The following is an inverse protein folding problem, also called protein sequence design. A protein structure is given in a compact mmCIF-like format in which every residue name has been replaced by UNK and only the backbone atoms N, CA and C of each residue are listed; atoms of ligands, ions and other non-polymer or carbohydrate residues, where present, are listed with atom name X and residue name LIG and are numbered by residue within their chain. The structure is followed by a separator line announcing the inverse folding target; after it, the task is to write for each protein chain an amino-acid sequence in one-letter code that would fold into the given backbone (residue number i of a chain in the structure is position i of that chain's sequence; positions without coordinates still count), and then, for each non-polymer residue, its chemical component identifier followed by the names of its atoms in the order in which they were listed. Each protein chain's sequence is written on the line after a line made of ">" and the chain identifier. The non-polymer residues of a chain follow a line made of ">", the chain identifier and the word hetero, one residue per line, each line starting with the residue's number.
data_IF_933041848606
#
_entry.id   IF_933041848606
#
_cell.length_a   1.000
_cell.length_b   1.000
_cell.length_c   1.000
_cell.angle_alpha   90.00
_cell.angle_beta   90.00
_cell.angle_gamma   90.00
#
_symmetry.space_group_name_H-M   'P 1'
#
loop_
_entity.id
_entity.type
_entity.pdbx_description
1 polymer ?
#
# COMPACT_ATOMS: atom_id res chain seq x y z
N UNK A 1 17.23 14.44 -4.34
CA UNK A 1 16.76 13.59 -4.18
C UNK A 1 15.12 13.76 -3.85
N UNK A 2 14.36 12.87 -4.37
CA UNK A 2 12.52 13.46 -4.88
C UNK A 2 12.36 13.58 -3.27
N UNK A 3 12.51 12.68 -2.32
CA UNK A 3 12.23 12.99 -0.92
C UNK A 3 13.01 12.78 0.24
N UNK A 4 13.59 13.69 -0.32
CA UNK A 4 14.67 14.12 0.82
C UNK A 4 14.54 14.66 2.58
N UNK A 5 14.56 14.46 3.50
CA UNK A 5 14.00 15.14 4.58
C UNK A 5 12.28 14.54 4.72
N UNK A 6 11.82 13.25 4.30
CA UNK A 6 10.70 13.24 4.28
C UNK A 6 10.25 11.78 5.15
N UNK A 7 9.57 11.82 5.84
CA UNK A 7 9.16 10.89 6.57
C UNK A 7 7.67 10.14 6.30
N UNK A 8 8.41 8.43 5.74
CA UNK A 8 7.36 7.69 5.22
C UNK A 8 7.11 6.39 6.13
N UNK A 9 5.92 6.34 5.87
CA UNK A 9 5.27 5.05 6.41
C UNK A 9 4.83 4.00 5.16
N UNK A 10 5.28 3.16 5.88
CA UNK A 10 4.21 1.70 4.63
C UNK A 10 4.05 0.46 5.27
N UNK A 11 3.03 0.43 5.40
CA UNK A 11 2.29 -0.77 6.29
C UNK A 11 2.35 -2.15 5.31
N UNK A 12 2.62 -3.01 5.76
CA UNK A 12 3.15 -4.28 5.33
C UNK A 12 4.49 -4.46 4.67
N UNK A 13 5.39 -3.14 4.85
CA UNK A 13 6.52 -2.74 4.36
C UNK A 13 7.84 -4.30 4.33
N UNK A 14 7.41 -4.82 4.97
CA UNK A 14 8.40 -6.22 5.50
C UNK A 14 8.55 -7.43 3.74
N UNK A 15 7.94 -7.18 2.82
CA UNK A 15 7.84 -7.98 1.92
C UNK A 15 7.36 -7.75 0.35
N UNK A 16 7.40 -8.25 -0.61
CA UNK A 16 6.20 -8.46 -1.86
C UNK A 16 6.64 -6.93 -2.34
N UNK A 17 5.31 -6.28 -3.08
CA UNK A 17 5.38 -4.74 -3.24
C UNK A 17 5.77 -4.19 -1.99
N UNK A 18 5.05 -3.81 -0.91
CA UNK A 18 5.86 -3.08 0.27
C UNK A 18 7.21 -3.05 0.47
N UNK A 19 8.01 -4.05 0.22
CA UNK A 19 9.36 -3.92 0.92
C UNK A 19 9.62 -3.39 -0.50
N UNK A 20 9.90 -3.42 -1.59
CA UNK A 20 10.05 -2.71 -2.96
C UNK A 20 9.49 -1.09 -2.75
N UNK A 21 8.61 -1.12 -2.44
CA UNK A 21 8.24 0.68 -2.28
C UNK A 21 9.07 1.23 -1.21
N UNK A 22 9.32 0.37 0.08
CA UNK A 22 9.90 1.06 0.94
C UNK A 22 11.44 1.41 0.72
N UNK A 23 11.67 0.12 0.35
CA UNK A 23 13.14 0.87 -0.75
C UNK A 23 13.81 1.58 -1.70
N UNK A 24 12.28 1.67 -2.51
CA UNK A 24 12.59 2.66 -3.81
C UNK A 24 12.40 3.97 -2.68
N UNK A 25 11.61 4.13 -1.57
CA UNK A 25 11.23 5.65 -1.22
C UNK A 25 12.26 6.08 -0.24
N UNK A 26 13.46 5.12 0.20
CA UNK A 26 14.72 5.21 0.90
C UNK A 26 15.53 5.50 0.12
N UNK A 27 16.03 4.91 -0.81
CA UNK A 27 16.78 5.32 -1.78
C UNK A 27 16.52 6.52 -2.67
N UNK A 28 15.19 7.23 -2.61
CA UNK A 28 15.20 8.40 -2.74
C UNK A 28 15.44 9.56 -1.87
N UNK A 29 15.99 9.27 -1.09
CA UNK A 29 15.63 10.03 0.25
C UNK A 29 14.92 10.12 1.65
N UNK A 30 13.68 9.43 1.82
CA UNK A 30 13.01 9.96 2.54
C UNK A 30 13.16 8.27 4.00
N UNK A 31 13.09 8.80 5.32
CA UNK A 31 13.42 8.16 6.38
C UNK A 31 12.02 7.17 6.63
N UNK A 32 12.01 6.19 5.97
CA UNK A 32 10.84 4.60 5.93
C UNK A 32 10.95 4.10 7.24
N UNK A 33 9.69 4.17 7.72
CA UNK A 33 9.31 3.17 8.84
C UNK A 33 8.45 2.17 7.88
N UNK A 34 8.58 1.26 8.42
CA UNK A 34 8.54 -0.42 7.52
C UNK A 34 7.73 -0.84 9.01
N UNK A 35 6.22 -0.78 8.72
CA UNK A 35 5.50 -1.39 9.58
C UNK A 35 5.14 -2.67 9.09
N UNK A 36 5.10 -3.66 10.22
CA UNK A 36 4.14 -5.20 10.08
C UNK A 36 4.26 -5.42 11.33
N UNK A 37 3.08 -6.79 11.07
CA UNK A 37 2.29 -7.05 12.04
C UNK A 37 3.19 -8.24 13.33
N UNK A 38 3.05 -8.26 14.30
CA UNK A 38 3.95 -9.33 15.47
C UNK A 38 3.22 -10.08 15.26
N UNK A 39 3.46 -10.73 14.48
CA UNK A 39 2.92 -12.50 14.27
C UNK A 39 3.62 -13.43 13.44
N UNK A 40 4.04 -14.61 14.17
CA UNK A 40 5.26 -14.99 13.29
C UNK A 40 6.65 -14.87 13.01
N UNK A 41 7.12 -15.24 11.87
CA UNK A 41 7.90 -14.51 11.80
C UNK A 41 8.24 -13.21 10.59
N UNK A 42 7.02 -12.20 11.11
CA UNK A 42 7.27 -11.39 10.15
C UNK A 42 8.15 -9.80 10.70
N UNK A 43 8.63 -9.96 12.16
CA UNK A 43 9.62 -9.30 12.70
C UNK A 43 10.86 -9.26 12.34
N UNK A 44 11.26 -10.67 11.58
CA UNK A 44 11.94 -11.04 11.13
C UNK A 44 12.36 -10.59 9.84
N UNK A 45 11.35 -11.07 9.00
CA UNK A 45 10.91 -10.44 7.32
C UNK A 45 11.69 -8.86 7.47
N UNK A 46 10.81 -8.19 8.24
CA UNK A 46 11.07 -6.89 8.28
C UNK A 46 12.08 -6.24 8.46
N UNK A 47 13.18 -7.02 9.52
CA UNK A 47 14.29 -6.64 9.93
C UNK A 47 15.59 -7.02 8.81
N UNK A 48 15.15 -8.18 8.03
CA UNK A 48 15.73 -8.22 6.66
C UNK A 48 15.98 -7.31 5.82
N UNK A 49 14.10 -6.98 5.78
CA UNK A 49 14.41 -5.63 4.49
C UNK A 49 14.60 -4.23 5.19
N UNK A 50 14.91 -3.95 6.26
CA UNK A 50 15.83 -3.19 7.04
C UNK A 50 17.29 -3.27 7.00
N UNK A 51 17.56 -4.54 7.10
CA UNK A 51 19.02 -4.94 6.95
C UNK A 51 19.31 -4.05 5.26
N UNK A 52 18.89 -4.83 4.49
CA UNK A 52 19.18 -4.60 2.42
C UNK A 52 18.72 -3.36 2.08
N UNK A 53 17.94 -2.45 3.20
CA UNK A 53 17.96 -0.62 2.76
C UNK A 53 19.22 -0.05 3.10
N UNK A 54 19.40 -0.43 4.40
CA UNK A 54 20.70 -0.07 5.05
C UNK A 54 21.78 -0.32 4.04
N UNK A 55 21.63 -1.37 4.05
CA UNK A 55 23.39 -1.95 3.08
C UNK A 55 23.18 -1.30 1.41
N UNK A 56 22.22 -0.91 1.35
CA UNK A 56 22.13 0.27 -0.03
C UNK A 56 22.04 1.69 0.11
N UNK A 57 22.37 2.19 1.81
CA UNK A 57 22.66 3.66 1.81
C UNK A 57 21.07 4.07 2.36
N UNK A 58 20.27 3.35 2.18
CA UNK A 58 18.86 4.13 2.62
C UNK A 58 18.55 4.09 4.48
N UNK A 59 17.53 4.64 4.87
CA UNK A 59 17.58 5.44 6.47
C UNK A 59 16.12 4.79 6.51
N UNK A 60 16.07 3.68 7.41
CA UNK A 60 14.66 3.06 7.93
C UNK A 60 14.69 2.48 9.04
N UNK A 61 13.50 2.19 9.91
CA UNK A 61 13.32 1.61 11.12
C UNK A 61 12.39 0.69 11.43
N UNK A 62 11.84 -0.19 11.66
CA UNK A 62 10.93 -1.58 11.56
C UNK A 62 9.64 -0.77 12.86
N UNK A 63 8.44 -1.15 12.77
CA UNK A 63 7.53 -0.18 13.38
C UNK A 63 6.65 -1.93 13.43
N UNK A 64 6.18 -2.14 14.40
CA UNK A 64 4.73 -3.22 14.98
C UNK A 64 3.30 -2.66 15.36
N UNK A 65 2.55 -3.15 13.97
CA UNK A 65 1.27 -2.98 14.72
C UNK A 65 0.41 -3.72 13.32
N UNK A 66 -0.86 -4.17 14.06
CA UNK A 66 -1.47 -4.67 13.56
C UNK A 66 -2.47 -3.53 13.05
N UNK A 67 -2.59 -3.13 11.32
CA UNK A 67 -3.52 -2.20 10.91
C UNK A 67 -5.14 -2.48 10.74
N UNK A 68 -5.73 -3.65 11.58
CA UNK A 68 -7.12 -4.03 11.54
C UNK A 68 -7.38 -3.61 13.10
N UNK A 69 -6.47 -3.45 13.72
CA UNK A 69 -6.58 -3.31 15.38
C UNK A 69 -6.53 -1.24 15.01
N UNK A 70 -7.72 -0.94 15.55
CA UNK A 70 -7.70 0.23 16.02
C UNK A 70 -6.82 1.38 17.01
N UNK A 71 -7.12 0.54 18.14
CA UNK A 71 -5.98 1.16 19.10
C UNK A 71 -4.32 0.76 18.63
N UNK A 72 -3.87 -0.35 18.15
CA UNK A 72 -2.65 -0.65 18.01
C UNK A 72 -2.07 0.49 16.71
N UNK A 73 -3.03 0.94 15.72
CA UNK A 73 -2.70 1.79 14.99
C UNK A 73 -2.63 3.30 15.16
N UNK A 74 -3.51 3.41 16.17
CA UNK A 74 -3.65 4.78 17.08
C UNK A 74 -2.02 4.82 18.02
N UNK A 75 -1.56 3.78 18.49
CA UNK A 75 -0.46 3.74 19.73
C UNK A 75 0.83 4.12 18.16
N UNK A 76 0.82 3.10 17.10
CA UNK A 76 1.86 3.68 15.98
C UNK A 76 1.80 4.89 16.03
N UNK A 77 1.16 5.51 15.83
CA UNK A 77 0.42 6.80 14.92
C UNK A 77 1.05 7.74 16.22
N UNK A 78 1.05 7.98 17.20
CA UNK A 78 1.70 8.72 18.46
C UNK A 78 2.86 8.04 18.49
N UNK A 79 3.20 6.77 18.27
CA UNK A 79 5.20 6.61 18.17
C UNK A 79 5.72 7.81 17.13
N UNK A 80 5.00 7.51 16.18
CA UNK A 80 5.47 8.65 15.00
C UNK A 80 5.64 9.64 15.48
N UNK A 81 4.59 10.23 15.83
CA UNK A 81 4.45 11.69 16.10
C UNK A 81 5.53 12.18 17.70
N UNK A 82 5.60 11.19 18.20
CA UNK A 82 6.32 11.94 19.72
C UNK A 82 7.98 11.57 19.36
N UNK A 83 8.29 10.28 18.46
CA UNK A 83 9.63 10.38 17.89
C UNK A 83 10.44 10.82 16.50
N UNK A 84 9.25 10.86 15.86
CA UNK A 84 9.52 12.05 14.31
C UNK A 84 9.63 13.19 14.70
N UNK A 85 8.14 13.45 14.61
CA UNK A 85 7.47 14.68 15.21
C UNK A 85 6.78 14.78 13.90
N UNK A 86 6.62 14.24 13.17
CA UNK A 86 6.22 14.60 11.47
C UNK A 86 5.57 12.97 11.10
N UNK A 87 4.50 12.89 9.53
CA UNK A 87 4.75 12.32 8.78
C UNK A 87 4.61 13.04 7.47
N UNK A 88 5.14 12.08 6.94
CA UNK A 88 5.00 13.30 5.28
C UNK A 88 4.27 12.42 4.42
N UNK A 89 4.91 11.33 4.55
CA UNK A 89 4.30 10.36 3.36
C UNK A 89 3.67 8.92 4.08
N UNK A 90 2.11 8.97 3.65
CA UNK A 90 1.84 7.19 3.92
C UNK A 90 1.63 6.54 2.67
N UNK A 91 2.48 5.27 3.12
CA UNK A 91 1.42 3.82 2.00
C UNK A 91 0.51 3.05 2.34
N UNK A 92 -0.37 3.42 2.85
CA UNK A 92 -1.33 1.80 2.98
C UNK A 92 -1.48 0.62 1.66
N UNK A 93 -0.71 -0.35 2.10
CA UNK A 93 0.07 -1.84 1.37
C UNK A 93 -0.73 -2.79 2.28
N UNK A 94 -0.44 -2.69 3.58
CA UNK A 94 -0.71 -4.03 4.17
C UNK A 94 -2.47 -4.37 3.62
N UNK A 95 -2.19 -5.43 2.95
CA UNK A 95 -3.40 -6.53 2.82
C UNK A 95 -3.27 -7.99 2.16
N UNK A 96 -4.60 -8.52 3.00
CA UNK A 96 -4.50 -10.21 2.79
C UNK A 96 -5.47 -10.70 1.45
N UNK A 97 -5.50 -11.81 0.78
CA UNK A 97 -6.19 -12.35 0.13
C UNK A 97 -7.24 -13.84 1.23
N UNK A 98 -8.28 -13.71 1.13
CA UNK A 98 -9.01 -15.14 1.43
C UNK A 98 -10.12 -15.78 0.31
N UNK A 99 -9.27 -16.25 -0.86
CA UNK A 99 -10.33 -16.46 -1.70
C UNK A 99 -11.04 -17.64 -2.03
N UNK A 100 -12.38 -17.52 -2.25
CA UNK A 100 -13.23 -18.72 -2.72
C UNK A 100 -14.51 -18.10 -3.39
N UNK A 101 -15.20 -19.21 -3.81
CA UNK A 101 -16.57 -18.65 -4.77
C UNK A 101 -17.65 -18.35 -3.80
N UNK A 102 -18.36 -17.52 -3.94
CA UNK A 102 -19.35 -16.89 -3.25
C UNK A 102 -20.10 -17.81 -2.03
N UNK A 103 -20.70 -18.84 -2.99
CA UNK A 103 -21.38 -20.22 -2.00
C UNK A 103 -20.12 -20.93 -1.35
N UNK A 104 -19.03 -20.94 -1.12
CA UNK A 104 -18.26 -21.76 0.00
C UNK A 104 -17.09 -20.23 0.77
N UNK A 105 -17.32 -19.33 0.45
CA UNK A 105 -17.12 -18.25 1.10
C UNK A 105 -17.27 -18.34 2.54
N UNK A 106 -16.66 -18.08 3.55
CA UNK A 106 -16.57 -18.19 5.28
C UNK A 106 -16.96 -17.08 5.62
N UNK A 107 -17.77 -16.18 6.31
CA UNK A 107 -18.01 -15.02 7.33
C UNK A 107 -16.76 -14.62 7.18
N UNK A 108 -15.92 -15.69 7.93
CA UNK A 108 -14.71 -15.31 8.66
C UNK A 108 -13.76 -14.58 7.92
N UNK A 109 -14.08 -15.13 6.23
CA UNK A 109 -12.93 -15.20 5.37
C UNK A 109 -13.06 -14.09 4.83
N UNK A 110 -14.38 -13.48 4.91
CA UNK A 110 -15.27 -12.05 4.57
C UNK A 110 -14.49 -10.92 5.43
N UNK A 111 -14.86 -11.62 6.51
CA UNK A 111 -14.68 -10.38 7.66
C UNK A 111 -12.85 -9.84 7.85
N UNK A 112 -12.04 -11.15 7.86
CA UNK A 112 -10.85 -10.88 7.59
C UNK A 112 -10.13 -9.84 6.91
N UNK A 113 -10.61 -10.19 5.51
CA UNK A 113 -10.04 -9.50 4.26
C UNK A 113 -10.66 -8.02 4.70
N UNK A 114 -11.90 -8.00 5.14
CA UNK A 114 -12.35 -6.27 5.15
C UNK A 114 -11.82 -5.42 6.38
N UNK A 115 -11.78 -6.85 7.15
CA UNK A 115 -10.68 -5.75 8.82
C UNK A 115 -9.39 -4.93 8.34
N UNK A 116 -8.70 -6.43 7.73
CA UNK A 116 -7.11 -5.83 7.24
C UNK A 116 -7.20 -4.63 5.94
N UNK A 117 -7.77 -5.04 5.11
CA UNK A 117 -7.73 -4.08 3.39
C UNK A 117 -8.72 -3.04 3.88
N UNK A 118 -9.96 -3.42 4.24
CA UNK A 118 -10.41 -1.62 4.20
C UNK A 118 -10.52 -1.01 5.48
N UNK A 119 -10.82 -1.43 6.59
CA UNK A 119 -11.14 -0.82 7.74
C UNK A 119 -9.44 -0.36 7.87
N UNK A 120 -8.53 -1.32 8.17
CA UNK A 120 -6.82 -1.13 8.38
C UNK A 120 -6.81 0.18 7.55
N UNK A 121 -7.14 0.52 6.19
CA UNK A 121 -6.64 1.41 5.64
C UNK A 121 -7.29 2.50 6.08
N UNK A 122 -8.39 2.69 6.73
CA UNK A 122 -9.63 3.96 7.14
C UNK A 122 -8.76 4.09 8.51
N UNK A 123 -8.01 3.54 9.39
CA UNK A 123 -7.56 3.46 10.17
C UNK A 123 -6.34 3.87 10.45
N UNK A 124 -5.48 3.74 9.37
CA UNK A 124 -4.67 4.42 8.75
C UNK A 124 -4.14 5.95 8.29
N UNK A 125 -5.61 5.95 7.39
CA UNK A 125 -6.12 7.51 7.12
C UNK A 125 -6.57 8.52 8.21
N UNK A 126 -7.08 7.77 8.84
CA UNK A 126 -7.63 8.55 9.90
C UNK A 126 -6.43 9.13 10.57
N UNK A 127 -5.73 7.95 10.94
CA UNK A 127 -4.64 8.78 12.33
C UNK A 127 -3.81 9.57 11.23
N UNK A 128 -3.47 9.12 10.34
CA UNK A 128 -2.65 10.35 9.47
C UNK A 128 -2.90 11.63 9.28
N UNK A 129 -4.31 11.34 8.88
CA UNK A 129 -4.75 12.33 8.20
C UNK A 129 -5.28 13.99 9.33
N UNK A 130 -4.84 13.28 10.89
CA UNK A 130 -5.00 14.29 12.03
C UNK A 130 -3.23 14.99 12.20
N UNK A 131 -2.65 14.47 11.75
CA UNK A 131 -1.03 14.66 12.00
C UNK A 131 -1.04 15.46 10.32
N UNK A 132 -1.09 15.07 9.29
CA UNK A 132 -0.85 16.15 8.11
C UNK A 132 -1.85 17.20 8.28
N UNK A 133 -2.86 17.77 8.47
CA UNK A 133 -3.49 18.84 8.52
C UNK A 133 -2.99 19.53 9.46
N UNK A 134 -2.16 19.39 10.76
CA UNK A 134 -1.79 20.13 11.56
C UNK A 134 -0.45 20.77 10.83
N UNK A 135 0.30 19.93 10.16
CA UNK A 135 1.87 20.00 9.15
C UNK A 135 1.01 20.82 7.70
N UNK A 136 0.05 20.72 7.32
CA UNK A 136 0.02 21.55 6.13
C UNK A 136 0.27 20.89 5.17
N UNK A 137 0.82 19.66 5.10
CA UNK A 137 1.24 18.95 4.55
C UNK A 137 0.99 17.29 4.61
N UNK A 138 0.62 16.37 3.15
CA UNK A 138 0.85 14.80 3.40
C UNK A 138 0.63 14.26 2.30
N UNK A 139 0.87 13.19 1.50
CA UNK A 139 1.13 12.03 0.74
C UNK A 139 0.51 11.16 1.51
N UNK A 140 -1.06 10.79 0.82
CA UNK A 140 -1.35 9.56 0.99
C UNK A 140 -1.46 8.64 0.02
N UNK A 141 -1.11 7.57 -0.36
CA UNK A 141 -1.12 6.75 -1.59
C UNK A 141 -1.83 5.09 -0.77
N UNK A 142 -2.62 4.75 -1.46
CA UNK A 142 -3.29 3.59 -0.83
C UNK A 142 -3.17 2.16 -1.80
N UNK A 143 -3.03 1.29 -1.39
CA UNK A 143 -2.63 0.01 -2.74
C UNK A 143 -4.24 -0.80 -2.76
N UNK A 144 -4.85 -0.45 -4.28
CA UNK A 144 -6.10 -1.02 -4.83
C UNK A 144 -5.72 -2.11 -5.39
N UNK A 145 -6.11 -2.26 -6.37
CA UNK A 145 -6.07 -3.70 -7.09
C UNK A 145 -6.81 -2.87 -8.54
N UNK A 146 -6.52 -4.10 -9.85
CA UNK A 146 -7.29 -4.11 -10.82
C UNK A 146 -8.83 -4.82 -10.39
N UNK A 147 -8.42 -5.68 -9.64
CA UNK A 147 -9.70 -6.76 -8.77
C UNK A 147 -10.80 -5.98 -8.29
N UNK A 148 -10.18 -4.66 -7.49
CA UNK A 148 -11.33 -3.87 -6.92
C UNK A 148 -12.17 -2.45 -8.57
N UNK A 149 -11.57 -2.81 -9.51
CA UNK A 149 -11.86 -2.36 -10.90
C UNK A 149 -12.92 -3.07 -11.82
N UNK A 150 -12.68 -4.09 -11.77
CA UNK A 150 -13.31 -5.23 -12.78
C UNK A 150 -13.90 -6.15 -12.28
N UNK A 151 -13.40 -6.64 -10.81
CA UNK A 151 -13.89 -7.84 -10.07
C UNK A 151 -13.11 -8.73 -10.42
N UNK A 152 -13.15 -10.11 -9.79
CA UNK A 152 -12.35 -11.44 -10.26
C UNK A 152 -13.40 -12.40 -9.20
N UNK A 153 -13.61 -13.49 -10.20
CA UNK A 153 -14.30 -14.51 -9.77
C UNK A 153 -13.74 -15.44 -8.44
N UNK A 154 -14.33 -15.59 -6.82
CA UNK A 154 -13.73 -15.92 -6.17
C UNK A 154 -13.40 -15.09 -5.66
N UNK A 155 -13.45 -13.51 -5.41
CA UNK A 155 -12.67 -12.59 -4.57
C UNK A 155 -13.37 -11.49 -4.69
N UNK A 156 -14.84 -11.83 -4.33
CA UNK A 156 -15.62 -11.08 -3.55
C UNK A 156 -15.62 -10.03 -2.23
N UNK A 157 -14.82 -10.52 -1.57
CA UNK A 157 -14.31 -10.11 -0.48
C UNK A 157 -13.53 -9.21 -0.47
N UNK A 158 -12.50 -9.76 -0.97
CA UNK A 158 -10.83 -8.81 -1.94
C UNK A 158 -11.16 -7.68 -2.99
N UNK A 159 -12.00 -7.67 -3.95
CA UNK A 159 -12.87 -6.96 -4.62
C UNK A 159 -13.77 -5.72 -3.49
N UNK A 160 -14.51 -5.98 -2.53
CA UNK A 160 -15.58 -5.38 -2.31
C UNK A 160 -14.44 -4.24 -1.47
N UNK A 161 -12.92 -5.22 -0.74
CA UNK A 161 -12.52 -4.09 -0.10
C UNK A 161 -11.36 -3.52 -0.87
N UNK A 162 -10.78 -3.58 -2.39
CA UNK A 162 -10.21 -2.66 -2.77
C UNK A 162 -11.19 -1.39 -3.45
N UNK A 163 -12.88 -1.87 -3.71
CA UNK A 163 -13.27 -1.06 -4.45
C UNK A 163 -14.00 -0.02 -3.61
N UNK A 164 -14.08 -0.43 -2.07
CA UNK A 164 -13.66 0.57 -1.05
C UNK A 164 -12.71 1.44 -0.78
N UNK A 165 -11.45 1.25 -0.91
CA UNK A 165 -10.31 1.81 -0.67
C UNK A 165 -10.45 3.60 -1.67
N UNK A 166 -10.30 2.54 -3.30
CA UNK A 166 -11.19 3.89 -3.77
C UNK A 166 -12.11 4.73 -3.74
N UNK A 167 -13.35 4.39 -2.61
CA UNK A 167 -14.28 5.33 -2.84
C UNK A 167 -13.71 6.34 -1.71
N UNK A 168 -13.12 5.93 -0.33
CA UNK A 168 -12.27 6.51 0.48
C UNK A 168 -11.16 7.65 0.20
N UNK A 169 -10.67 6.98 -0.86
CA UNK A 169 -9.49 8.01 -1.43
C UNK A 169 -9.87 8.88 -2.19
N UNK A 170 -11.24 9.04 -3.23
CA UNK A 170 -12.02 10.10 -3.45
C UNK A 170 -12.75 10.70 -2.34
N UNK A 171 -13.01 10.51 -1.23
CA UNK A 171 -13.83 11.22 -0.53
C UNK A 171 -12.85 12.00 0.63
N UNK A 172 -11.84 11.66 1.21
CA UNK A 172 -10.62 11.84 1.56
C UNK A 172 -10.01 12.84 1.22
N UNK A 173 -9.67 13.04 -0.34
CA UNK A 173 -9.01 14.13 -1.00
C UNK A 173 -9.84 15.28 -0.93
N UNK A 174 -11.31 15.46 -1.42
CA UNK A 174 -12.23 16.73 -1.06
C UNK A 174 -11.73 16.93 0.14
N UNK A 175 -11.78 16.35 1.58
CA UNK A 175 -11.69 17.07 2.82
C UNK A 175 -10.49 17.40 2.88
N UNK A 176 -9.70 16.87 2.85
CA UNK A 176 -8.12 17.63 3.09
C UNK A 176 -7.41 18.47 1.95
N UNK A 177 -7.50 18.26 0.51
CA UNK A 177 -7.11 19.15 -0.55
C UNK A 177 -7.06 20.44 0.28
N UNK A 178 -7.41 21.24 0.82
CA UNK A 178 -7.72 22.67 1.13
C UNK A 178 -6.13 22.87 2.00
N UNK A 179 -5.56 21.88 2.88
CA UNK A 179 -4.56 21.49 3.53
C UNK A 179 -3.26 21.23 2.84
N UNK A 180 -3.19 21.05 1.88
CA UNK A 180 -1.93 20.49 0.83
C UNK A 180 -1.51 19.05 1.21
N UNK A 181 -2.73 18.36 1.00
CA UNK A 181 -2.51 16.76 1.43
C UNK A 181 -3.03 16.19 0.10
N UNK A 182 -2.54 15.62 -0.60
CA UNK A 182 -2.66 14.70 -1.27
C UNK A 182 -3.42 13.52 -1.00
N UNK A 183 -4.21 12.83 -1.96
CA UNK A 183 -4.74 11.35 -1.25
C UNK A 183 -4.91 10.60 -2.27
N UNK A 184 -4.26 9.72 -2.97
CA UNK A 184 -4.30 8.62 -4.33
C UNK A 184 -4.66 7.65 -4.05
N UNK A 185 -4.47 6.65 -4.99
CA UNK A 185 -4.42 5.32 -5.37
C UNK A 185 -3.87 4.45 -6.12
N UNK A 186 -3.15 3.51 -5.79
CA UNK A 186 -2.20 2.76 -7.00
C UNK A 186 -3.65 1.35 -7.17
N UNK A 187 -3.64 1.07 -8.67
CA UNK A 187 -4.07 -0.28 -9.06
C UNK A 187 -3.24 -1.13 -9.78
N UNK A 188 -2.57 -1.86 -9.16
CA UNK A 188 -1.80 -2.64 -9.53
C UNK A 188 -2.35 -3.95 -10.40
N UNK A 189 -1.92 -4.53 -11.69
CA UNK A 189 -2.42 -5.54 -12.35
C UNK A 189 -1.90 -6.66 -11.47
N UNK A 190 -1.75 -7.38 -12.45
CA UNK A 190 -0.95 -8.81 -12.86
C UNK A 190 0.86 -9.10 -12.43
N UNK A 191 1.35 -9.06 -11.17
CA UNK A 191 2.70 -8.14 -10.70
C UNK A 191 3.44 -9.48 -10.94
N UNK A 192 4.49 -9.61 -10.40
CA UNK A 192 5.77 -10.89 -10.67
C UNK A 192 6.01 -10.35 -9.06
N UNK A 193 5.67 -11.65 -8.46
CA UNK A 193 6.31 -12.19 -6.90
C UNK A 193 6.25 -13.74 -6.62
N UNK A 194 6.76 -13.66 -5.54
CA UNK A 194 6.88 -15.00 -5.41
C UNK A 194 5.60 -15.51 -5.46
N UNK A 195 4.40 -15.27 -4.88
CA UNK A 195 3.12 -16.04 -5.11
C UNK A 195 2.84 -16.53 -7.30
N UNK A 196 3.30 -15.47 -7.75
CA UNK A 196 3.17 -15.59 -9.16
C UNK A 196 3.98 -16.49 -9.86
N UNK A 197 5.83 -16.94 -9.26
CA UNK A 197 6.30 -17.46 -9.25
C UNK A 197 5.91 -18.89 -9.77
N UNK A 198 5.27 -19.28 -8.55
CA UNK A 198 5.37 -20.67 -8.34
C UNK A 198 3.80 -21.10 -9.51
N UNK A 199 3.01 -20.31 -10.02
CA UNK A 199 2.11 -20.96 -11.39
C UNK A 199 3.04 -21.48 -12.02
N UNK A 200 1.59 -22.58 -12.71
CA UNK A 200 2.81 -23.31 -13.99
C UNK A 200 2.37 -22.08 -15.41
N UNK A 201 3.20 -22.88 -16.38
CA UNK A 201 3.51 -21.83 -17.51
C UNK A 201 2.16 -21.61 -18.22
N UNK A 202 1.42 -22.72 -18.30
CA UNK A 202 0.43 -22.26 -18.78
C UNK A 202 -0.83 -21.49 -18.38
N UNK A 203 -0.64 -21.59 -17.09
CA UNK A 203 -1.37 -20.53 -16.21
C UNK A 203 -0.89 -19.44 -16.17
N UNK A 204 0.54 -19.02 -16.70
CA UNK A 204 0.87 -17.73 -16.93
C UNK A 204 1.22 -17.19 -18.38
N UNK A 205 0.87 -17.92 -19.41
CA UNK A 205 0.54 -17.80 -20.59
C UNK A 205 -0.89 -16.75 -20.39
N UNK A 206 -1.94 -17.90 -19.65
CA UNK A 206 -3.45 -17.63 -20.11
C UNK A 206 -3.55 -16.35 -19.19
N UNK A 207 -2.83 -15.69 -18.04
CA UNK A 207 -2.73 -14.62 -17.40
C UNK A 207 -2.42 -13.41 -18.41
N UNK A 208 -1.12 -13.64 -19.14
CA UNK A 208 -0.37 -12.52 -19.80
C UNK A 208 -1.33 -12.59 -21.17
N UNK A 209 -2.45 -13.07 -21.26
CA UNK A 209 -3.40 -13.18 -22.73
C UNK A 209 -4.40 -12.06 -22.28
N UNK A 210 -4.51 -11.78 -21.23
CA UNK A 210 -5.36 -10.43 -20.73
C UNK A 210 -4.89 -9.47 -20.09
N UNK A 211 -3.65 -9.32 -20.63
CA UNK A 211 -2.36 -7.82 -20.40
C UNK A 211 -2.13 -7.36 -22.11
N UNK A 212 -2.73 -6.07 -22.16
CA UNK A 212 -2.59 -5.52 -23.51
C UNK A 212 -0.51 -5.48 -23.54
N UNK A 213 -0.17 -5.60 -23.03
CA UNK A 213 1.30 -5.08 -22.71
C UNK A 213 2.16 -6.40 -22.89
N UNK A 214 1.39 -7.85 -22.85
CA UNK A 214 2.07 -9.52 -23.00
C UNK A 214 2.88 -9.76 -21.94
N UNK A 215 2.91 -8.93 -20.84
CA UNK A 215 4.07 -8.98 -19.94
C UNK A 215 3.19 -8.93 -18.34
N UNK A 216 3.61 -9.54 -17.38
CA UNK A 216 3.17 -9.06 -15.83
C UNK A 216 4.27 -7.96 -15.68
N UNK A 217 3.87 -7.03 -14.72
CA UNK A 217 4.58 -5.76 -14.47
C UNK A 217 5.14 -6.50 -13.15
N UNK A 218 6.82 -5.74 -12.80
CA UNK A 218 7.49 -5.98 -11.69
C UNK A 218 6.83 -4.89 -10.39
N UNK A 219 7.44 -5.32 -9.26
CA UNK A 219 7.12 -4.87 -8.05
C UNK A 219 7.87 -3.19 -8.10
N UNK A 220 8.47 -3.11 -9.08
CA UNK A 220 9.18 -1.46 -9.11
C UNK A 220 8.37 -0.82 -10.06
N UNK A 221 7.57 -1.18 -10.98
CA UNK A 221 6.95 -0.77 -11.56
C UNK A 221 5.53 0.18 -10.87
N UNK A 222 5.44 -0.74 -9.55
CA UNK A 222 4.71 -0.04 -8.50
C UNK A 222 5.39 0.80 -7.37
N UNK A 223 6.40 0.38 -7.23
CA UNK A 223 7.39 1.23 -6.38
C UNK A 223 7.48 2.68 -7.18
N UNK A 224 8.15 2.68 -8.64
CA UNK A 224 7.95 4.10 -9.43
C UNK A 224 7.17 5.00 -9.36
N UNK A 225 5.78 4.34 -9.72
CA UNK A 225 4.36 4.84 -9.35
C UNK A 225 4.22 5.72 -7.98
N UNK A 226 4.05 4.74 -6.66
CA UNK A 226 4.19 4.80 -5.74
C UNK A 226 4.79 6.40 -5.18
N UNK A 227 6.05 6.34 -5.69
CA UNK A 227 7.51 7.47 -5.10
C UNK A 227 6.83 8.80 -6.14
N UNK A 228 6.08 8.38 -7.66
CA UNK A 228 5.77 9.95 -7.77
C UNK A 228 5.09 10.27 -7.77
N UNK A 229 3.75 9.60 -7.12
CA UNK A 229 2.58 9.85 -6.04
C UNK A 229 2.83 10.93 -5.23
N UNK A 230 4.19 10.19 -4.12
CA UNK A 230 4.42 10.52 -3.27
C UNK A 230 5.46 11.72 -2.86
N UNK A 231 5.71 12.08 -4.29
CA UNK A 231 6.46 13.33 -4.50
C UNK A 231 5.37 14.58 -4.53
N UNK A 232 6.31 15.48 -4.99
CA UNK A 232 6.09 17.29 -4.82
C UNK A 232 5.76 17.06 -6.66
N UNK A 233 6.34 16.38 -7.38
CA UNK A 233 5.58 16.46 -8.58
C UNK A 233 4.38 16.29 -8.82
N UNK A 234 3.83 15.19 -8.05
CA UNK A 234 2.32 14.57 -8.22
C UNK A 234 1.56 15.93 -7.17
N UNK A 235 2.41 16.74 -6.99
CA UNK A 235 1.35 17.57 -5.79
C UNK A 235 -0.05 18.45 -6.66
N UNK A 236 -0.08 18.60 -7.85
CA UNK A 236 -1.59 18.81 -8.04
C UNK A 236 -2.42 17.84 -8.58
N UNK A 237 -2.00 16.11 -8.35
CA UNK A 237 -2.83 14.87 -8.29
C UNK A 237 -3.21 14.79 -7.25
N UNK A 238 -4.76 14.16 -6.99
CA UNK A 238 -5.49 13.79 -5.96
C UNK A 238 -6.86 13.60 -6.26
N UNK A 239 -6.64 12.44 -5.52
CA UNK A 239 -8.43 11.66 -6.12
C UNK A 239 -8.37 10.99 -6.97
N UNK A 240 -7.47 10.45 -6.98
CA UNK A 240 -7.01 9.17 -8.51
C UNK A 240 -6.70 8.17 -7.90
N UNK A 241 -7.10 6.98 -9.12
CA UNK A 241 -6.46 5.86 -8.97
C UNK A 241 -6.09 5.54 -10.25
N UNK A 242 -4.11 5.51 -9.77
CA UNK A 242 -3.67 4.75 -11.06
C UNK A 242 -3.46 3.57 -11.04
N UNK A 243 -3.88 2.92 -12.74
CA UNK A 243 -3.69 1.68 -12.86
C UNK A 243 -2.57 1.29 -13.17
N UNK A 244 -1.69 0.36 -12.71
CA UNK A 244 -0.22 0.31 -13.28
C UNK A 244 -0.61 -1.47 -13.10
N UNK A 245 -1.04 -1.86 -14.05
CA UNK A 245 -1.74 -3.10 -14.96
C UNK A 245 -1.53 -3.34 -16.58
N UNK A 246 -0.56 -2.86 -16.84
CA UNK A 246 -0.22 -3.13 -18.38
C UNK A 246 -1.37 -2.81 -19.46
N UNK A 247 -2.03 -2.72 -18.98
CA UNK A 247 -3.18 -1.47 -19.89
C UNK A 247 -5.03 -2.91 -19.32
N UNK A 248 -4.63 -3.80 -18.49
CA UNK A 248 -6.10 -4.95 -18.29
C UNK A 248 -7.45 -4.22 -17.68
N UNK A 249 -7.17 -2.84 -16.74
CA UNK A 249 -8.47 -2.36 -16.62
C UNK A 249 -8.45 -0.74 -17.45
N UNK A 250 -8.70 -1.00 -18.93
CA UNK A 250 -9.36 -0.13 -19.43
C UNK A 250 -10.33 0.12 -20.20
#
# INVERSE_FOLDING_TARGET
>A
MRLENKIALVTGGGQGIGKEIAKTLALNGAFVLINYIDLGNNQEIAQMTKNEIESLGGKCEILPANVASYDETLEMFKTIKNEYGRLDILIINAGITKDGLMLRMKENDFDAVIDVNLKGTWNCMKHATKLMMKQKYGRIVSMSSVVGVMGNAGQVNYAASKSGIIGMTMSLAREVGSRGITVNAVAPGFIQTAMTDVLSDDIKEQMKSQIPLGAFGSVQDIANAVVFLASDEAKYITGQTLHVDGGMAM
#
